data_IF_183050377753
#
_entry.id   IF_183050377753
#
_cell.length_a   1.000
_cell.length_b   1.000
_cell.length_c   1.000
_cell.angle_alpha   90.00
_cell.angle_beta   90.00
_cell.angle_gamma   90.00
#
_symmetry.space_group_name_H-M   'P 1'
#
loop_
_entity.id
_entity.type
_entity.pdbx_description
1 polymer ?
#
# COMPACT_ATOMS: atom_id res chain seq x y z
N UNK A 1 -2.13 -10.34 18.29
CA UNK A 1 -2.89 -11.43 19.08
C UNK A 1 -3.97 -11.07 17.88
N UNK A 2 -5.08 -12.66 17.73
CA UNK A 2 -6.19 -12.27 17.18
C UNK A 2 -6.95 -11.19 17.44
N UNK A 3 -6.99 -10.84 18.07
CA UNK A 3 -8.13 -9.82 18.61
C UNK A 3 -7.43 -8.52 18.36
N UNK A 4 -6.29 -8.50 18.35
CA UNK A 4 -5.87 -7.00 17.69
C UNK A 4 -6.12 -6.58 16.57
N UNK A 5 -6.38 -7.92 15.67
CA UNK A 5 -6.03 -7.79 14.31
C UNK A 5 -7.61 -7.26 13.82
N UNK A 6 -8.50 -7.82 15.06
CA UNK A 6 -10.20 -7.63 14.13
C UNK A 6 -10.95 -6.61 15.06
N UNK A 7 -10.10 -5.74 15.97
CA UNK A 7 -10.81 -4.84 16.84
C UNK A 7 -11.52 -4.21 16.40
N UNK A 8 -10.25 -3.14 15.67
CA UNK A 8 -11.11 -1.79 14.25
C UNK A 8 -11.84 -2.68 13.75
N UNK A 9 -12.50 -3.57 13.16
CA UNK A 9 -13.92 -3.91 12.59
C UNK A 9 -14.96 -4.22 13.84
N UNK A 10 -14.47 -4.74 14.61
CA UNK A 10 -14.98 -5.01 15.75
C UNK A 10 -16.00 -3.77 16.28
N UNK A 11 -15.04 -2.75 16.26
CA UNK A 11 -15.36 -1.57 17.10
C UNK A 11 -16.11 -0.47 15.69
N UNK A 12 -16.01 -0.69 14.33
CA UNK A 12 -16.42 0.10 13.15
C UNK A 12 -17.61 -0.78 12.12
N UNK A 13 -18.28 -1.30 12.56
CA UNK A 13 -19.58 -2.13 11.87
C UNK A 13 -19.87 -1.66 10.64
N UNK A 14 -19.04 -0.53 9.86
CA UNK A 14 -19.37 -0.02 8.52
C UNK A 14 -20.92 0.79 8.64
N UNK A 15 -20.62 1.63 7.30
CA UNK A 15 -22.16 2.09 6.74
C UNK A 15 -22.37 1.50 5.10
N UNK A 16 -23.63 1.29 4.65
CA UNK A 16 -24.06 0.62 3.58
C UNK A 16 -23.21 0.84 2.39
N UNK A 17 -23.14 2.08 2.52
CA UNK A 17 -22.34 2.55 0.82
C UNK A 17 -20.57 2.29 1.12
N UNK A 18 -20.05 1.03 2.10
CA UNK A 18 -18.61 1.40 2.00
C UNK A 18 -18.45 -0.37 2.53
N UNK A 19 -18.13 -0.79 2.24
CA UNK A 19 -17.42 -1.98 2.90
C UNK A 19 -16.19 -2.20 3.19
N UNK A 20 -15.78 -2.61 4.59
CA UNK A 20 -14.50 -2.84 4.69
C UNK A 20 -14.00 -4.25 4.93
N UNK A 21 -12.97 -3.85 5.14
CA UNK A 21 -12.29 -5.63 5.65
C UNK A 21 -12.48 -5.49 7.14
N UNK A 22 -12.29 -5.04 8.37
CA UNK A 22 -12.12 -5.18 9.75
C UNK A 22 -10.94 -5.94 10.26
N UNK A 23 -10.07 -5.83 9.36
CA UNK A 23 -9.15 -6.06 9.83
C UNK A 23 -7.41 -5.53 9.46
N UNK A 24 -6.82 -5.80 10.32
CA UNK A 24 -5.16 -4.87 10.27
C UNK A 24 -4.37 -5.49 10.31
N UNK A 25 -3.26 -6.04 10.30
CA UNK A 25 -2.02 -6.88 10.02
C UNK A 25 -1.08 -5.83 10.98
N UNK A 26 -0.63 -6.45 11.60
CA UNK A 26 0.48 -5.57 12.60
C UNK A 26 1.79 -6.20 12.01
N UNK A 27 2.71 -7.09 11.55
CA UNK A 27 3.54 -7.50 11.05
C UNK A 27 3.26 -8.52 10.04
N UNK A 28 4.80 -8.79 8.66
CA UNK A 28 4.79 -9.47 8.10
C UNK A 28 4.57 -10.84 8.87
N UNK A 29 4.78 -11.25 9.49
CA UNK A 29 4.20 -12.95 10.16
C UNK A 29 2.81 -12.84 10.69
N UNK A 30 1.95 -11.82 10.91
CA UNK A 30 0.57 -11.76 11.01
C UNK A 30 -0.42 -12.44 9.70
N UNK A 31 0.41 -12.33 8.44
CA UNK A 31 -0.30 -12.64 6.86
C UNK A 31 0.04 -14.60 7.25
N UNK A 32 0.86 -15.05 7.49
CA UNK A 32 1.22 -16.41 7.86
C UNK A 32 0.63 -16.92 8.64
N UNK A 33 0.58 -16.32 10.33
CA UNK A 33 -0.24 -16.55 11.36
C UNK A 33 -1.84 -16.94 11.12
N UNK A 34 -2.45 -15.53 10.56
CA UNK A 34 -3.89 -16.19 10.41
C UNK A 34 -4.21 -16.10 9.54
N UNK A 35 -3.53 -16.62 8.52
CA UNK A 35 -3.68 -16.74 6.74
C UNK A 35 -5.39 -17.48 6.69
N UNK A 36 -6.02 -17.89 8.02
CA UNK A 36 -7.03 -19.00 7.41
C UNK A 36 -8.16 -17.50 7.50
N UNK A 37 -7.76 -16.40 7.97
CA UNK A 37 -8.73 -15.06 8.35
C UNK A 37 -8.55 -14.45 6.80
N UNK A 38 -6.82 -14.30 6.57
CA UNK A 38 -6.93 -12.87 5.94
C UNK A 38 -6.93 -13.76 4.14
N UNK A 39 -6.52 -15.38 3.52
CA UNK A 39 -6.77 -15.53 2.30
C UNK A 39 -7.95 -15.34 1.77
N UNK A 40 -9.32 -15.52 2.40
CA UNK A 40 -10.31 -15.64 2.07
C UNK A 40 -11.18 -14.45 2.09
N UNK A 41 -10.34 -13.29 2.95
CA UNK A 41 -10.63 -12.12 2.65
C UNK A 41 -9.82 -11.48 1.66
N UNK A 42 -8.72 -11.75 1.32
CA UNK A 42 -7.30 -11.05 0.22
C UNK A 42 -8.81 -11.71 -1.13
N UNK A 43 -9.13 -12.77 -1.46
CA UNK A 43 -9.79 -13.72 -2.30
C UNK A 43 -10.80 -12.70 -2.57
N UNK A 44 -12.36 -12.55 -1.76
CA UNK A 44 -13.28 -11.83 -2.21
C UNK A 44 -12.52 -10.37 -2.57
N UNK A 45 -11.78 -9.77 -1.74
CA UNK A 45 -11.80 -8.40 -2.19
C UNK A 45 -10.97 -7.91 -3.43
N UNK A 46 -9.78 -9.22 -3.77
CA UNK A 46 -9.12 -8.69 -5.11
C UNK A 46 -8.94 -9.67 -6.47
N UNK A 47 -9.87 -10.92 -5.89
CA UNK A 47 -9.91 -12.38 -6.81
C UNK A 47 -8.59 -12.86 -7.06
N UNK A 48 -7.24 -12.83 -5.79
CA UNK A 48 -6.47 -13.84 -5.53
C UNK A 48 -6.53 -14.78 -4.64
N UNK A 49 -6.38 -15.93 -5.03
CA UNK A 49 -6.80 -17.32 -4.22
C UNK A 49 -5.46 -17.56 -3.47
N UNK A 50 -5.46 -18.68 -2.38
CA UNK A 50 -4.09 -19.05 -1.64
C UNK A 50 -3.34 -19.30 -3.02
N UNK A 51 -2.15 -19.00 -2.59
CA UNK A 51 -0.95 -19.65 -3.58
C UNK A 51 -0.50 -18.61 -5.28
N UNK A 52 -1.57 -18.01 -5.10
CA UNK A 52 -1.64 -16.83 -6.22
C UNK A 52 -0.18 -16.27 -6.11
N UNK A 53 0.40 -15.75 -7.38
CA UNK A 53 1.58 -14.78 -7.49
C UNK A 53 1.53 -13.67 -7.44
N UNK A 54 1.63 -12.10 -6.92
CA UNK A 54 1.45 -10.47 -7.73
C UNK A 54 3.15 -10.55 -8.35
N UNK A 55 2.59 -10.42 -9.45
CA UNK A 55 3.91 -9.88 -10.20
C UNK A 55 3.99 -8.44 -10.00
N UNK A 56 5.40 -7.65 -9.93
CA UNK A 56 5.68 -6.40 -9.87
C UNK A 56 6.23 -5.97 -11.17
N UNK A 57 5.74 -4.89 -12.13
CA UNK A 57 6.23 -4.28 -13.21
C UNK A 57 6.40 -2.97 -13.26
N UNK A 58 7.33 -2.33 -13.03
CA UNK A 58 7.74 -0.69 -12.96
C UNK A 58 8.39 -0.48 -13.92
N UNK A 59 8.44 -0.67 -15.33
CA UNK A 59 8.82 -0.17 -16.16
C UNK A 59 7.72 0.82 -17.35
N UNK A 60 8.02 2.18 -16.68
CA UNK A 60 6.98 2.68 -17.45
C UNK A 60 7.46 3.09 -19.34
N UNK A 61 8.05 2.40 -19.71
CA UNK A 61 7.84 2.24 -21.08
C UNK A 61 7.19 1.51 -21.86
N UNK A 62 6.85 0.40 -20.94
CA UNK A 62 5.46 -0.49 -21.29
C UNK A 62 4.32 0.14 -21.21
N UNK A 63 4.04 1.82 -20.72
CA UNK A 63 2.59 2.11 -20.53
C UNK A 63 2.57 2.83 -22.19
N UNK A 64 1.70 2.13 -22.69
CA UNK A 64 0.78 3.03 -23.69
C UNK A 64 -0.38 3.49 -23.27
N UNK A 65 -0.52 4.84 -24.08
CA UNK A 65 -1.28 5.82 -23.90
C UNK A 65 -2.43 5.99 -24.61
N UNK A 66 -3.77 5.56 -24.87
CA UNK A 66 -4.49 5.32 -26.08
C UNK A 66 -4.77 6.63 -26.66
N UNK A 67 -4.42 7.65 -25.99
CA UNK A 67 -4.99 8.88 -25.96
C UNK A 67 -4.01 10.10 -26.55
N UNK A 68 -2.60 9.38 -27.17
CA UNK A 68 -1.14 10.29 -27.52
C UNK A 68 -1.65 10.68 -28.87
N UNK A 69 -2.07 10.03 -29.77
CA UNK A 69 -2.59 9.71 -31.02
C UNK A 69 -3.95 10.74 -31.66
N UNK A 70 -4.79 11.09 -30.51
CA UNK A 70 -6.08 11.62 -30.61
C UNK A 70 -5.99 12.98 -30.12
N UNK A 71 -5.86 14.06 -31.06
CA UNK A 71 -5.67 15.34 -30.96
C UNK A 71 -6.87 16.13 -31.02
N UNK A 72 -7.68 15.33 -30.81
CA UNK A 72 -9.15 15.91 -30.60
C UNK A 72 -9.89 16.08 -28.90
N UNK A 73 -8.93 15.68 -28.08
CA UNK A 73 -9.00 15.26 -26.84
C UNK A 73 -8.24 16.33 -26.06
N UNK A 74 -8.81 17.36 -25.12
CA UNK A 74 -7.89 18.52 -24.69
C UNK A 74 -7.66 18.04 -23.58
N UNK A 75 -6.53 17.13 -22.88
CA UNK A 75 -6.46 16.84 -21.55
C UNK A 75 -6.57 17.52 -20.20
N UNK A 76 -6.14 19.01 -20.88
CA UNK A 76 -5.92 20.08 -19.82
C UNK A 76 -7.56 20.99 -19.65
N UNK A 77 -8.00 20.48 -20.40
CA UNK A 77 -9.65 21.14 -20.22
C UNK A 77 -10.47 20.16 -19.00
N UNK A 78 -10.61 18.70 -19.04
CA UNK A 78 -10.94 18.13 -18.64
C UNK A 78 -10.69 17.13 -16.99
N UNK A 79 -8.83 17.21 -17.05
CA UNK A 79 -8.13 16.57 -16.02
C UNK A 79 -7.17 17.78 -15.24
N UNK A 80 -7.33 18.15 -14.22
CA UNK A 80 -7.09 18.99 -13.02
C UNK A 80 -5.72 18.49 -12.60
N UNK A 81 -5.90 17.49 -12.47
CA UNK A 81 -4.12 17.10 -11.60
C UNK A 81 -4.25 15.08 -12.01
N UNK A 82 -3.12 14.35 -12.33
CA UNK A 82 -2.91 12.83 -12.25
C UNK A 82 -2.12 12.54 -10.93
N UNK A 83 -2.14 11.87 -10.35
CA UNK A 83 -1.53 11.07 -9.18
C UNK A 83 -1.24 9.84 -8.75
N UNK A 84 0.31 9.64 -9.02
CA UNK A 84 -0.07 7.96 -8.57
C UNK A 84 0.80 7.90 -7.52
N UNK A 85 0.22 7.19 -6.32
CA UNK A 85 0.91 6.94 -5.09
C UNK A 85 1.26 5.25 -4.68
N UNK A 86 2.07 4.99 -4.05
CA UNK A 86 2.90 3.60 -3.38
C UNK A 86 2.68 4.07 -2.37
N UNK A 87 3.07 3.01 -1.58
CA UNK A 87 3.18 2.69 -0.14
C UNK A 87 4.15 0.94 -0.07
N UNK A 88 5.24 1.29 1.05
CA UNK A 88 5.67 0.39 1.02
C UNK A 88 6.10 0.02 2.55
N UNK A 89 6.07 -0.99 3.31
CA UNK A 89 6.42 -1.29 4.73
C UNK A 89 8.03 -1.72 4.56
N UNK A 90 8.49 -1.42 5.58
CA UNK A 90 10.10 -2.05 5.71
C UNK A 90 10.42 -3.24 6.53
N UNK A 91 10.78 -4.19 5.72
CA UNK A 91 11.10 -5.60 6.46
C UNK A 91 11.64 -5.17 7.99
N UNK A 92 11.48 -6.49 8.71
CA UNK A 92 12.00 -6.28 9.82
C UNK A 92 11.48 -5.28 10.93
N UNK A 93 10.48 -4.57 10.77
CA UNK A 93 9.68 -3.56 11.58
C UNK A 93 8.06 -3.73 11.80
N UNK A 94 7.62 -3.90 12.14
CA UNK A 94 5.93 -3.71 13.01
C UNK A 94 5.33 -2.76 11.90
N UNK A 95 4.11 -2.98 11.40
CA UNK A 95 3.45 -2.09 10.65
C UNK A 95 2.95 -1.11 11.44
N UNK A 96 2.67 0.15 11.18
CA UNK A 96 2.14 0.64 11.96
C UNK A 96 0.87 1.17 12.84
N UNK A 97 0.30 -0.30 13.03
CA UNK A 97 -0.43 -0.10 13.52
C UNK A 97 -0.42 -1.05 14.86
N UNK A 98 0.67 -1.85 14.89
CA UNK A 98 1.21 -2.38 16.22
C UNK A 98 2.42 -2.06 16.17
N UNK A 99 2.98 -0.72 15.91
CA UNK A 99 4.56 -0.36 15.81
C UNK A 99 4.70 0.42 17.25
N UNK A 100 5.55 -0.21 18.11
CA UNK A 100 5.98 0.75 19.54
C UNK A 100 6.60 2.44 19.02
N UNK A 101 6.75 3.44 20.00
CA UNK A 101 7.38 4.48 19.39
C UNK A 101 8.94 4.56 19.62
N UNK A 102 9.79 3.54 19.72
CA UNK A 102 10.73 3.28 19.73
C UNK A 102 11.18 2.84 18.09
N UNK A 103 10.19 1.95 17.43
CA UNK A 103 10.61 1.27 16.50
C UNK A 103 10.21 2.41 15.15
N UNK A 104 8.80 3.25 15.45
CA UNK A 104 8.40 4.50 14.65
C UNK A 104 9.68 5.52 14.25
N UNK A 105 10.24 5.78 15.61
CA UNK A 105 11.29 6.78 15.53
C UNK A 105 12.72 6.14 14.87
N UNK A 106 12.89 5.05 15.32
CA UNK A 106 14.20 4.16 13.85
C UNK A 106 13.50 3.96 12.27
N UNK A 107 12.48 3.79 11.72
CA UNK A 107 11.90 4.27 11.06
C UNK A 107 11.93 5.46 9.96
N UNK A 108 11.41 6.18 11.05
CA UNK A 108 11.90 8.12 10.84
C UNK A 108 13.46 8.20 10.13
N UNK A 109 13.98 7.85 11.36
CA UNK A 109 15.60 7.97 11.17
C UNK A 109 16.24 7.23 10.55
N UNK A 110 16.42 6.15 9.55
CA UNK A 110 16.56 5.29 8.61
C UNK A 110 15.89 6.25 7.22
N UNK A 111 14.66 6.64 7.00
CA UNK A 111 13.98 7.44 5.95
C UNK A 111 14.75 8.61 5.57
N UNK A 112 15.18 9.46 6.93
CA UNK A 112 15.19 10.76 7.13
C UNK A 112 17.00 10.50 6.41
N UNK A 113 17.77 9.93 6.58
CA UNK A 113 19.24 9.53 5.76
C UNK A 113 18.68 9.60 4.48
N UNK A 114 18.40 8.42 4.27
CA UNK A 114 18.14 7.96 2.72
C UNK A 114 17.29 9.25 1.75
N UNK A 115 16.44 9.68 2.12
CA UNK A 115 16.01 10.98 1.43
C UNK A 115 16.95 12.46 1.26
N UNK A 116 17.83 12.65 2.21
CA UNK A 116 18.80 13.58 2.75
C UNK A 116 19.98 13.14 1.07
N UNK A 117 19.99 11.79 1.09
CA UNK A 117 21.22 11.48 0.22
C UNK A 117 20.43 11.47 -0.91
N UNK A 118 19.35 10.99 -1.49
CA UNK A 118 18.85 11.43 -3.03
C UNK A 118 18.81 13.02 -3.14
N UNK A 119 18.70 13.61 -2.32
CA UNK A 119 18.34 15.08 -2.53
C UNK A 119 19.38 15.31 -3.01
N UNK A 120 21.21 15.25 -2.23
CA UNK A 120 22.55 15.22 -2.69
C UNK A 120 22.32 14.74 -4.28
N UNK A 121 21.77 13.54 -4.28
CA UNK A 121 22.19 12.86 -5.36
C UNK A 121 21.45 13.59 -7.09
N UNK A 122 20.35 13.83 -6.60
CA UNK A 122 19.29 14.78 -7.81
C UNK A 122 19.50 15.64 -7.99
N UNK A 123 20.62 17.32 -7.20
CA UNK A 123 20.65 17.66 -7.11
C UNK A 123 22.42 18.28 -7.85
N UNK A 124 23.05 17.01 -8.03
CA UNK A 124 24.14 17.44 -8.84
C UNK A 124 23.71 17.11 -10.31
N UNK A 125 22.96 17.17 -10.60
CA UNK A 125 22.28 17.05 -12.26
C UNK A 125 21.43 18.64 -12.66
#
# INVERSE_FOLDING_TARGET
TIDDVIQWGVDNPGVPSRQYFGVSAGDEETYKMFSDLFDPLIQIRYNYGPGSRQYHDVDITKLNFPFESDTTFDINKYILSSRIRITRNLASYTFPTFSTRAERRRVEGKLNKVFEQLIQENNQF
#
